data_IF_619696021344
#
_entry.id   IF_619696021344
#
_cell.length_a   1.000
_cell.length_b   1.000
_cell.length_c   1.000
_cell.angle_alpha   90.00
_cell.angle_beta   90.00
_cell.angle_gamma   90.00
#
_symmetry.space_group_name_H-M   'P 1'
#
loop_
_entity.id
_entity.type
_entity.pdbx_description
1 polymer ?
#
# COMPACT_ATOMS: atom_id res chain seq x y z
N UNK A 1 9.62 0.15 16.69
CA UNK A 1 11.26 1.07 15.76
C UNK A 1 11.03 2.03 15.72
N UNK A 2 11.95 2.81 15.61
CA UNK A 2 12.25 3.87 14.87
C UNK A 2 11.41 4.45 14.16
N UNK A 3 10.86 5.42 13.40
CA UNK A 3 9.85 5.52 12.10
C UNK A 3 10.91 5.60 10.87
N UNK A 4 11.92 5.81 10.82
CA UNK A 4 13.28 5.08 9.44
C UNK A 4 13.39 3.56 9.63
N UNK A 5 13.11 2.92 10.67
CA UNK A 5 13.29 1.51 11.00
C UNK A 5 12.02 0.69 10.56
N UNK A 6 11.22 1.67 10.97
CA UNK A 6 9.78 0.55 10.70
C UNK A 6 9.36 1.16 8.92
N UNK A 7 9.81 1.93 8.23
CA UNK A 7 10.01 2.45 6.98
C UNK A 7 10.33 1.22 6.09
N UNK A 8 11.66 0.86 6.73
CA UNK A 8 13.02 0.21 5.91
C UNK A 8 12.19 -1.39 6.06
N UNK A 9 11.74 -1.24 7.33
CA UNK A 9 10.71 -3.08 7.61
C UNK A 9 9.67 -3.18 6.88
N UNK A 10 9.04 -1.63 6.47
CA UNK A 10 7.82 -2.21 5.53
C UNK A 10 8.44 -2.48 4.04
N UNK A 11 9.61 -1.77 3.68
CA UNK A 11 9.36 -1.70 2.11
C UNK A 11 10.24 -3.03 2.17
N UNK A 12 11.26 -3.85 2.87
CA UNK A 12 11.41 -4.95 2.74
C UNK A 12 10.49 -6.14 2.93
N UNK A 13 9.69 -6.02 3.30
CA UNK A 13 8.55 -7.21 3.74
C UNK A 13 7.52 -6.89 2.89
N UNK A 14 6.60 -5.72 2.57
CA UNK A 14 5.64 -5.15 2.32
C UNK A 14 5.74 -3.97 1.40
N UNK A 15 4.77 -2.95 0.79
CA UNK A 15 5.05 -2.00 0.37
C UNK A 15 5.94 -0.38 0.61
N UNK A 16 5.02 -0.08 2.28
CA UNK A 16 5.60 0.86 2.23
C UNK A 16 4.88 0.74 4.67
N UNK A 17 5.45 2.36 4.74
CA UNK A 17 4.16 2.18 5.72
C UNK A 17 2.96 2.95 5.24
N UNK A 18 1.80 3.13 5.99
CA UNK A 18 0.44 2.42 5.56
C UNK A 18 0.18 4.19 5.39
N UNK A 19 -0.13 4.88 4.35
CA UNK A 19 -1.00 5.52 3.52
C UNK A 19 -2.43 5.72 4.20
N UNK A 20 -2.99 6.55 4.61
CA UNK A 20 -4.36 6.91 5.31
C UNK A 20 -5.10 8.12 3.98
N UNK A 21 -5.79 7.20 2.82
CA UNK A 21 -6.28 8.18 2.27
C UNK A 21 -7.73 8.36 2.47
N UNK A 22 -8.57 8.33 3.31
CA UNK A 22 -10.06 8.38 3.49
C UNK A 22 -10.32 7.92 5.21
N UNK A 23 -10.98 8.09 5.60
CA UNK A 23 -11.91 7.78 7.15
C UNK A 23 -12.00 5.92 7.16
N UNK A 24 -12.39 5.44 5.75
CA UNK A 24 -12.54 3.80 6.41
C UNK A 24 -11.13 3.30 6.51
N UNK A 25 -9.94 3.93 5.80
CA UNK A 25 -8.69 3.22 5.81
C UNK A 25 -8.38 4.38 7.32
N UNK A 26 -8.57 5.15 8.11
CA UNK A 26 -8.21 5.10 9.46
C UNK A 26 -9.08 4.26 10.18
N UNK A 27 -10.61 3.91 10.11
CA UNK A 27 -11.18 3.20 11.10
C UNK A 27 -10.48 1.95 10.92
N UNK A 28 -9.90 1.47 9.64
CA UNK A 28 -9.58 0.12 9.54
C UNK A 28 -8.13 -0.19 10.46
N UNK A 29 -7.88 1.03 10.32
CA UNK A 29 -6.33 1.03 11.45
C UNK A 29 -6.68 0.78 12.94
N UNK A 30 -7.62 0.94 13.16
CA UNK A 30 -8.38 0.97 14.61
C UNK A 30 -8.66 -0.40 14.74
N UNK A 31 -8.90 -0.68 13.77
CA UNK A 31 -9.18 -2.86 14.13
C UNK A 31 -7.98 -3.48 14.04
N UNK A 32 -7.23 -2.72 13.92
CA UNK A 32 -5.62 -3.45 14.23
C UNK A 32 -4.64 -3.00 15.23
N UNK A 33 -4.66 -1.74 15.60
CA UNK A 33 -4.87 -0.79 16.92
C UNK A 33 -5.09 -1.12 17.74
N UNK A 34 -4.05 -1.79 19.01
CA UNK A 34 -4.77 -2.33 20.77
C UNK A 34 -5.55 -0.91 20.59
N UNK A 35 -6.48 -1.15 22.07
CA UNK A 35 -7.59 0.32 22.08
C UNK A 35 -6.07 0.75 23.16
N UNK A 36 -5.66 2.07 22.89
CA UNK A 36 -5.01 2.87 24.10
C UNK A 36 -3.98 2.93 23.33
N UNK A 37 -3.52 1.97 21.64
CA UNK A 37 -1.79 2.04 21.36
C UNK A 37 -1.82 3.32 20.18
N UNK A 38 -0.63 3.60 20.11
CA UNK A 38 0.01 4.59 19.03
C UNK A 38 1.12 3.63 17.80
N UNK A 39 0.37 4.05 16.83
CA UNK A 39 1.56 2.90 15.76
C UNK A 39 1.83 4.09 14.40
N UNK A 40 3.02 4.47 14.22
CA UNK A 40 3.47 4.81 13.01
C UNK A 40 2.62 4.63 11.98
N UNK A 41 2.33 5.45 11.12
CA UNK A 41 1.76 5.63 9.81
C UNK A 41 3.25 6.63 8.71
N UNK A 42 2.70 6.63 7.34
CA UNK A 42 4.18 6.87 6.21
C UNK A 42 3.94 8.47 6.18
N UNK A 43 3.40 9.32 7.12
CA UNK A 43 3.26 10.86 6.49
C UNK A 43 4.72 11.17 7.55
N UNK A 44 5.49 12.02 7.39
CA UNK A 44 6.24 13.06 7.51
C UNK A 44 6.53 14.32 7.09
N UNK A 45 6.98 15.17 8.31
CA UNK A 45 6.80 16.97 8.07
C UNK A 45 8.07 17.25 7.11
N UNK A 46 8.81 16.12 6.07
CA UNK A 46 10.10 16.70 5.87
C UNK A 46 9.20 17.21 4.79
N UNK A 47 8.18 17.28 3.82
CA UNK A 47 7.28 17.57 2.83
C UNK A 47 6.04 17.63 2.99
N UNK A 48 5.07 17.47 3.88
CA UNK A 48 3.90 16.67 4.34
C UNK A 48 3.44 15.66 2.63
N UNK A 49 4.39 14.79 3.00
CA UNK A 49 4.49 13.23 1.68
C UNK A 49 4.13 12.35 2.57
N UNK A 50 3.67 11.53 2.17
CA UNK A 50 3.74 10.29 2.21
C UNK A 50 4.37 9.35 1.66
N UNK A 51 5.29 8.38 2.54
CA UNK A 51 6.07 7.71 2.14
C UNK A 51 6.29 6.75 0.73
N UNK A 52 4.84 6.35 0.50
CA UNK A 52 4.36 5.11 -0.54
C UNK A 52 4.06 6.32 -1.65
N UNK A 53 4.17 7.74 -1.48
CA UNK A 53 4.75 8.42 -3.19
C UNK A 53 2.86 8.80 -2.84
N UNK A 54 2.18 8.51 -2.37
CA UNK A 54 0.63 8.89 -2.69
C UNK A 54 0.06 9.80 -2.19
N UNK A 55 -0.40 10.51 -3.06
CA UNK A 55 -1.10 12.05 -3.24
C UNK A 55 -2.25 12.48 -2.38
N UNK A 56 -2.52 11.90 -0.98
CA UNK A 56 -3.44 11.85 -0.92
C UNK A 56 -3.36 13.04 0.50
N UNK A 57 -4.85 14.04 0.28
CA UNK A 57 -4.99 14.89 1.32
C UNK A 57 -5.55 15.11 2.23
N UNK A 58 -6.21 13.84 2.47
CA UNK A 58 -7.16 13.19 3.47
C UNK A 58 -6.16 13.52 4.93
N UNK A 59 -6.40 14.07 6.36
CA UNK A 59 -5.61 14.44 7.29
C UNK A 59 -6.70 14.38 8.32
N UNK A 60 -6.53 13.18 9.77
CA UNK A 60 -7.56 13.19 10.95
C UNK A 60 -6.22 13.89 11.95
N UNK A 61 -5.97 15.04 12.41
CA UNK A 61 -5.12 15.32 13.38
C UNK A 61 -6.26 15.51 14.45
N UNK A 62 -5.03 15.14 15.47
CA UNK A 62 -5.87 15.66 17.18
C UNK A 62 -5.57 17.05 17.15
N UNK A 63 -6.48 17.43 18.03
CA UNK A 63 -6.60 19.10 18.25
C UNK A 63 -5.53 19.71 18.69
N UNK A 64 -4.63 20.28 18.33
CA UNK A 64 -3.67 20.96 18.70
C UNK A 64 -2.14 20.19 17.19
N UNK A 65 -2.66 19.33 17.12
CA UNK A 65 -1.76 19.08 16.26
C UNK A 65 -1.84 19.52 14.70
N UNK A 66 -0.98 19.32 13.77
CA UNK A 66 0.64 19.08 14.16
C UNK A 66 1.22 20.09 14.56
N UNK A 67 2.05 20.12 16.05
CA UNK A 67 2.49 21.21 16.32
C UNK A 67 4.08 21.50 16.49
N UNK A 68 4.70 20.36 15.88
CA UNK A 68 6.77 20.46 16.08
C UNK A 68 6.72 20.80 17.23
N UNK A 69 6.62 20.13 18.67
CA UNK A 69 7.05 20.02 19.99
C UNK A 69 8.54 20.23 20.05
N UNK A 70 9.05 20.96 20.61
CA UNK A 70 10.51 21.38 20.40
C UNK A 70 11.19 21.41 19.06
N UNK A 71 10.80 21.49 18.37
CA UNK A 71 10.82 21.68 17.07
C UNK A 71 11.87 20.26 16.53
N UNK A 72 11.55 19.40 17.02
CA UNK A 72 11.89 17.73 16.59
C UNK A 72 10.99 16.70 16.34
N UNK A 73 9.71 17.63 16.04
CA UNK A 73 8.36 16.52 15.44
C UNK A 73 8.03 16.60 13.72
N UNK A 74 9.14 15.38 13.04
CA UNK A 74 8.67 15.44 12.25
C UNK A 74 7.85 13.95 11.49
N UNK A 75 7.56 12.71 12.59
CA UNK A 75 7.13 11.60 12.07
C UNK A 75 5.34 11.45 12.83
N UNK A 76 4.32 10.93 11.81
CA UNK A 76 3.03 10.74 12.07
C UNK A 76 3.20 9.46 12.94
N UNK A 77 1.84 10.06 13.87
CA UNK A 77 1.30 8.60 14.74
C UNK A 77 -0.19 8.65 14.66
N UNK A 78 -0.41 7.54 14.27
CA UNK A 78 -2.52 7.44 14.81
C UNK A 78 -2.59 7.49 16.29
N UNK A 79 -3.01 7.74 16.88
CA UNK A 79 -3.34 7.68 18.54
C UNK A 79 -4.92 6.98 18.97
N UNK A 80 -4.82 5.81 19.67
CA UNK A 80 -6.18 5.28 19.84
C UNK A 80 -6.05 5.58 21.79
N UNK A 81 -5.78 6.32 22.13
CA UNK A 81 -6.14 6.52 23.30
C UNK A 81 -7.79 7.42 23.97
N UNK A 82 -7.66 8.50 23.18
CA UNK A 82 -8.57 9.23 22.67
C UNK A 82 -10.25 8.39 21.86
N UNK A 83 -9.66 6.93 21.65
CA UNK A 83 -10.41 5.67 20.71
C UNK A 83 -10.90 6.53 19.58
N UNK A 84 -10.26 7.45 18.56
CA UNK A 84 -10.61 7.51 17.35
C UNK A 84 -9.93 7.76 16.24
N UNK A 85 -8.20 7.30 16.94
CA UNK A 85 -7.23 6.99 15.58
C UNK A 85 -6.59 8.36 15.44
N UNK A 86 -6.90 9.73 16.07
CA UNK A 86 -6.20 10.81 15.33
C UNK A 86 -4.93 10.76 14.98
N UNK A 87 -4.61 11.90 14.85
CA UNK A 87 -2.98 12.21 14.33
C UNK A 87 -2.29 12.95 14.95
N UNK A 88 -1.13 12.69 15.48
CA UNK A 88 0.16 13.49 15.86
C UNK A 88 1.27 13.35 15.85
N UNK A 89 2.00 14.48 15.13
CA UNK A 89 3.97 14.01 15.23
C UNK A 89 4.64 14.26 16.32
N UNK A 90 5.34 12.76 16.10
CA UNK A 90 6.39 12.90 17.38
C UNK A 90 7.73 12.96 16.42
N UNK A 91 8.85 13.13 17.39
CA UNK A 91 9.94 12.65 17.11
C UNK A 91 10.51 11.25 16.41
N UNK A 92 10.89 11.27 15.05
CA UNK A 92 11.38 10.16 14.77
C UNK A 92 12.06 9.17 14.79
N UNK A 93 12.71 9.43 16.54
CA UNK A 93 13.24 8.64 17.01
C UNK A 93 12.98 7.78 18.30
N UNK A 94 11.30 8.00 18.55
CA UNK A 94 10.95 7.69 19.54
C UNK A 94 9.83 6.16 18.55
N UNK A 95 10.69 5.07 19.43
CA UNK A 95 9.89 3.48 19.16
C UNK A 95 8.87 3.41 19.43
N UNK A 96 7.52 3.43 18.72
CA UNK A 96 6.20 2.73 18.63
C UNK A 96 6.11 1.54 17.94
N UNK A 97 5.09 0.83 17.51
CA UNK A 97 4.53 -0.09 17.01
C UNK A 97 4.45 0.98 15.39
N UNK A 98 4.34 0.12 14.36
CA UNK A 98 4.38 0.98 13.23
C UNK A 98 3.03 -0.07 12.30
N UNK A 99 2.64 0.36 11.15
CA UNK A 99 1.46 -0.22 10.09
C UNK A 99 2.15 0.30 8.72
N UNK A 100 2.14 -1.34 7.82
CA UNK A 100 2.40 -1.76 6.93
C UNK A 100 1.51 -1.62 6.12
N UNK A 101 1.81 -0.76 4.64
CA UNK A 101 0.79 -0.81 3.38
C UNK A 101 1.23 -2.40 2.72
N UNK A 102 0.38 -3.05 2.98
CA UNK A 102 0.63 -4.39 2.46
C UNK A 102 -0.21 -4.18 0.87
N UNK A 103 0.95 -4.60 -0.38
CA UNK A 103 0.68 -4.45 -1.58
C UNK A 103 1.51 -5.86 -1.17
N UNK A 104 1.09 -7.02 -1.88
CA UNK A 104 1.96 -8.37 -2.36
C UNK A 104 2.41 -7.04 -3.34
N UNK A 105 4.27 -6.92 -3.15
CA UNK A 105 4.89 -6.92 -4.27
C UNK A 105 4.67 -8.03 -5.28
N UNK A 106 4.62 -7.89 -6.55
CA UNK A 106 3.96 -8.97 -7.28
C UNK A 106 5.53 -9.76 -7.31
N UNK A 107 5.82 -10.83 -6.45
CA UNK A 107 5.99 -11.86 -6.46
C UNK A 107 6.11 -12.52 -7.35
N UNK A 108 6.67 -12.09 -8.44
CA UNK A 108 6.68 -12.87 -9.86
C UNK A 108 6.41 -14.43 -9.38
N UNK A 109 4.90 -14.35 -9.44
CA UNK A 109 4.22 -15.26 -10.07
C UNK A 109 4.09 -15.22 -11.09
N UNK A 110 5.14 -16.48 -11.75
CA UNK A 110 5.03 -16.61 -13.32
C UNK A 110 3.47 -17.18 -13.49
N UNK A 111 2.70 -16.50 -13.86
CA UNK A 111 1.04 -16.77 -13.89
C UNK A 111 0.91 -17.37 -15.23
N UNK A 112 1.22 -19.17 -15.11
CA UNK A 112 1.22 -20.19 -16.13
C UNK A 112 0.01 -20.05 -16.70
N UNK A 113 -0.17 -19.60 -17.89
CA UNK A 113 -1.19 -19.39 -18.90
C UNK A 113 -1.50 -20.34 -20.04
N UNK A 114 -2.45 -21.62 -19.62
CA UNK A 114 -2.38 -22.77 -20.00
C UNK A 114 -3.47 -22.55 -20.99
N UNK A 115 -3.04 -22.01 -22.24
CA UNK A 115 -4.33 -21.81 -23.65
C UNK A 115 -4.59 -22.81 -24.67
N UNK A 116 -5.70 -23.07 -25.06
CA UNK A 116 -6.11 -24.30 -26.02
C UNK A 116 -6.39 -23.74 -26.89
N UNK A 117 -5.45 -23.59 -27.95
CA UNK A 117 -5.87 -22.95 -29.19
C UNK A 117 -6.55 -23.74 -30.26
N UNK A 118 -8.14 -23.44 -31.20
CA UNK A 118 -8.48 -24.12 -32.08
C UNK A 118 -8.02 -23.75 -33.39
N UNK A 119 -7.01 -24.99 -33.66
CA UNK A 119 -6.97 -24.69 -35.59
C UNK A 119 -7.72 -24.84 -36.06
N UNK A 120 -7.63 -23.57 -36.98
CA UNK A 120 -8.23 -23.96 -38.67
C UNK A 120 -7.51 -24.50 -39.49
N UNK A 121 -8.39 -25.28 -40.26
CA UNK A 121 -7.46 -26.21 -41.42
C UNK A 121 -6.32 -25.44 -42.20
N UNK A 122 -6.70 -24.15 -41.98
CA UNK A 122 -5.59 -23.48 -43.04
C UNK A 122 -4.24 -22.45 -42.26
N UNK A 123 -4.10 -22.29 -40.70
CA UNK A 123 -3.60 -21.84 -40.14
C UNK A 123 -1.94 -22.51 -40.38
N UNK A 124 -0.80 -21.99 -40.45
CA UNK A 124 0.13 -23.14 -40.18
C UNK A 124 0.97 -22.33 -38.77
N UNK A 125 1.40 -23.25 -38.12
CA UNK A 125 1.48 -22.69 -36.46
C UNK A 125 3.33 -22.19 -36.44
N UNK A 126 3.73 -22.74 -37.74
CA UNK A 126 5.44 -22.54 -37.33
C UNK A 126 5.49 -21.29 -38.33
N UNK A 127 4.48 -21.01 -38.55
CA UNK A 127 4.52 -19.08 -39.67
C UNK A 127 4.66 -18.31 -38.46
N UNK A 128 5.87 -17.50 -38.93
CA UNK A 128 6.27 -15.99 -37.45
C UNK A 128 5.19 -15.06 -37.76
N UNK A 129 4.24 -15.01 -39.02
CA UNK A 129 3.60 -14.02 -38.44
C UNK A 129 2.37 -14.47 -37.95
N UNK A 130 2.18 -15.75 -38.06
CA UNK A 130 1.16 -16.37 -37.29
C UNK A 130 1.02 -16.50 -35.43
N UNK A 131 2.94 -16.77 -35.58
CA UNK A 131 3.29 -16.85 -33.65
C UNK A 131 3.12 -15.48 -33.57
N UNK A 132 3.68 -14.53 -34.28
CA UNK A 132 3.25 -12.89 -33.96
C UNK A 132 2.04 -12.87 -33.51
N UNK A 133 1.21 -13.23 -34.27
CA UNK A 133 -0.53 -12.57 -34.03
C UNK A 133 -1.10 -12.84 -32.96
N UNK A 134 -0.97 -14.41 -32.62
CA UNK A 134 -1.22 -15.06 -31.67
C UNK A 134 -0.71 -14.64 -29.97
N UNK A 135 0.79 -14.53 -29.86
CA UNK A 135 1.24 -13.47 -29.22
C UNK A 135 0.46 -12.15 -28.94
N UNK A 136 0.32 -11.30 -30.40
CA UNK A 136 -0.56 -9.91 -29.88
C UNK A 136 -1.59 -9.93 -29.09
N UNK A 137 -2.79 -11.16 -29.36
CA UNK A 137 -4.13 -11.44 -29.23
C UNK A 137 -3.68 -11.83 -27.67
N UNK A 138 -3.32 -12.81 -27.56
CA UNK A 138 -2.92 -13.64 -25.58
C UNK A 138 -2.17 -12.07 -25.12
N UNK A 139 -1.21 -11.38 -25.10
CA UNK A 139 -0.98 -10.02 -24.53
C UNK A 139 -1.96 -9.01 -24.05
N UNK A 140 -3.23 -9.23 -25.18
CA UNK A 140 -4.06 -8.51 -25.31
C UNK A 140 -5.70 -8.80 -24.26
N UNK A 141 -5.34 -10.09 -24.07
CA UNK A 141 -6.60 -11.26 -23.48
C UNK A 141 -6.41 -10.82 -22.13
N UNK A 142 -4.57 -11.29 -22.37
CA UNK A 142 -4.10 -10.59 -20.65
C UNK A 142 -4.62 -9.24 -19.84
N UNK A 143 -4.34 -8.65 -21.05
CA UNK A 143 -4.54 -6.96 -20.23
C UNK A 143 -5.86 -6.85 -19.55
N UNK A 144 -7.32 -7.47 -20.60
CA UNK A 144 -8.55 -7.30 -19.92
C UNK A 144 -8.37 -8.42 -18.99
N UNK A 145 -8.01 -9.40 -18.32
CA UNK A 145 -8.15 -10.37 -17.55
C UNK A 145 -7.74 -9.20 -16.26
N UNK A 146 -6.52 -8.85 -16.15
CA UNK A 146 -6.05 -8.09 -15.09
C UNK A 146 -6.92 -6.98 -14.81
N UNK A 147 -7.44 -5.78 -15.57
CA UNK A 147 -8.82 -5.10 -15.51
C UNK A 147 -10.22 -5.70 -14.82
N UNK A 148 -10.00 -6.58 -15.02
CA UNK A 148 -11.07 -6.97 -14.53
C UNK A 148 -11.23 -7.24 -12.82
N UNK A 149 -10.08 -8.06 -12.58
CA UNK A 149 -9.80 -8.62 -11.45
C UNK A 149 -9.38 -8.03 -10.50
N UNK A 150 -9.13 -6.43 -10.51
CA UNK A 150 -9.04 -5.66 -9.20
C UNK A 150 -10.82 -5.37 -8.36
N UNK A 151 -11.23 -5.70 -7.76
CA UNK A 151 -11.77 -5.48 -6.47
C UNK A 151 -11.12 -4.13 -5.79
N UNK A 152 -11.98 -3.53 -5.17
CA UNK A 152 -11.30 -2.14 -4.52
C UNK A 152 -11.11 -3.12 -2.78
N UNK A 153 -9.43 -3.55 -2.77
CA UNK A 153 -8.93 -4.50 -1.83
C UNK A 153 -8.20 -3.08 -0.85
N UNK A 154 -8.44 -2.20 -0.98
CA UNK A 154 -7.62 -1.06 -0.41
C UNK A 154 -8.07 -1.08 1.47
N UNK A 155 -9.02 -1.69 1.81
CA UNK A 155 -8.79 -2.12 2.94
C UNK A 155 -8.43 -3.34 3.69
N UNK A 156 -7.68 -4.23 2.87
CA UNK A 156 -7.24 -5.66 2.88
C UNK A 156 -5.86 -5.59 3.29
N UNK A 157 -5.31 -4.42 2.41
CA UNK A 157 -4.05 -4.17 2.51
C UNK A 157 -3.04 -2.83 3.34
N UNK A 158 -3.74 -3.51 4.72
CA UNK A 158 -3.46 -2.45 5.98
C UNK A 158 -3.01 -3.58 7.26
N UNK A 159 -2.13 -3.18 7.48
CA UNK A 159 -1.65 -4.71 8.78
C UNK A 159 -0.63 -4.18 9.85
N UNK A 160 -0.56 -3.93 11.06
CA UNK A 160 -0.03 -3.53 12.43
C UNK A 160 1.23 -4.68 12.04
N UNK A 161 2.57 -4.28 12.70
CA UNK A 161 3.84 -5.03 12.95
C UNK A 161 4.48 -4.14 14.29
#
# INVERSE_FOLDING_TARGET
MTWTEAQSYCRANYRDLASVRNMAENQKIQDLVPAGGTAWIGLSRDSWKWSDGSDSTFSFWDAGEPDNYGKNEACVTVDFSSGHGRWGDWNCDVKFAFICYYSPLPKQELKLFKLKVKKSSSADLDDPAVLENMLLTVNHLLYFYEETEQPDESLKQIQMR
#
